data_IF_013521291158
#
_entry.id   IF_013521291158
#
_cell.length_a   1.000
_cell.length_b   1.000
_cell.length_c   1.000
_cell.angle_alpha   90.00
_cell.angle_beta   90.00
_cell.angle_gamma   90.00
#
_symmetry.space_group_name_H-M   'P 1'
#
loop_
_entity.id
_entity.type
_entity.pdbx_description
1 polymer ?
#
# COMPACT_ATOMS: atom_id res chain seq x y z
N UNK A 1 -3.77 -21.92 -38.66
CA UNK A 1 -4.62 -20.82 -38.02
C UNK A 1 -4.44 -21.11 -36.70
N UNK A 2 -4.23 -19.20 -36.47
CA UNK A 2 -4.12 -19.09 -35.31
C UNK A 2 -5.74 -18.65 -34.67
N UNK A 3 -6.15 -19.76 -33.53
CA UNK A 3 -7.32 -19.42 -33.10
C UNK A 3 -7.10 -18.26 -31.73
N UNK A 4 -7.76 -17.27 -32.11
CA UNK A 4 -8.04 -15.81 -31.72
C UNK A 4 -8.55 -16.63 -29.97
N UNK A 5 -7.28 -16.66 -29.04
CA UNK A 5 -7.36 -17.29 -27.34
C UNK A 5 -8.81 -15.94 -27.22
N UNK A 6 -10.12 -16.67 -26.76
CA UNK A 6 -10.60 -16.26 -26.47
C UNK A 6 -11.03 -15.93 -24.67
N UNK A 7 -10.30 -14.75 -24.39
CA UNK A 7 -10.29 -14.40 -23.04
C UNK A 7 -11.60 -13.62 -22.71
N UNK A 8 -12.31 -13.98 -21.59
CA UNK A 8 -13.21 -13.44 -20.72
C UNK A 8 -13.15 -12.81 -19.95
N UNK A 9 -13.37 -11.53 -19.51
CA UNK A 9 -13.48 -11.08 -17.96
C UNK A 9 -14.10 -10.94 -17.31
N UNK A 10 -14.17 -11.48 -15.78
CA UNK A 10 -14.84 -12.00 -15.33
C UNK A 10 -15.31 -10.57 -14.46
N UNK A 11 -14.30 -10.17 -13.62
CA UNK A 11 -14.57 -9.14 -12.63
C UNK A 11 -13.17 -8.19 -13.20
N UNK A 12 -13.64 -6.60 -12.97
CA UNK A 12 -12.50 -5.57 -13.07
C UNK A 12 -13.13 -5.10 -11.98
N UNK A 13 -11.80 -4.65 -11.25
CA UNK A 13 -12.21 -3.77 -9.81
C UNK A 13 -11.85 -2.13 -10.65
N UNK A 14 -12.29 -1.35 -9.62
CA UNK A 14 -12.16 0.27 -10.20
C UNK A 14 -10.83 0.62 -10.20
N UNK A 15 -10.21 0.25 -9.76
CA UNK A 15 -8.72 0.92 -9.96
C UNK A 15 -7.62 0.10 -10.48
N UNK A 16 -8.48 -0.77 -11.54
CA UNK A 16 -7.54 -1.51 -13.01
C UNK A 16 -8.20 -0.62 -14.22
N UNK A 17 -7.39 -0.31 -14.86
CA UNK A 17 -7.84 0.59 -16.12
C UNK A 17 -7.85 -0.78 -16.82
N UNK A 18 -8.87 -0.28 -18.27
CA UNK A 18 -8.89 -1.26 -19.72
C UNK A 18 -7.03 -1.34 -20.12
N UNK A 19 -6.85 -0.55 -20.17
CA UNK A 19 -5.12 -0.23 -20.66
C UNK A 19 -4.20 -1.49 -20.19
N UNK A 20 -4.60 -1.64 -18.39
CA UNK A 20 -3.61 -2.53 -17.73
C UNK A 20 -4.51 -3.55 -17.48
N UNK A 21 -5.76 -4.00 -17.79
CA UNK A 21 -6.57 -5.25 -18.56
C UNK A 21 -5.91 -5.88 -19.62
N UNK A 22 -6.06 -5.36 -20.66
CA UNK A 22 -5.31 -5.60 -22.23
C UNK A 22 -4.36 -6.07 -21.85
N UNK A 23 -3.15 -5.23 -21.35
CA UNK A 23 -1.40 -6.02 -21.53
C UNK A 23 -1.78 -6.79 -20.50
N UNK A 24 -2.27 -6.83 -19.34
CA UNK A 24 -2.82 -8.74 -18.47
C UNK A 24 -2.95 -9.72 -19.58
N UNK A 25 -3.97 -9.22 -20.58
CA UNK A 25 -4.38 -9.94 -21.48
C UNK A 25 -3.03 -10.73 -22.40
N UNK A 26 -2.50 -9.09 -22.92
CA UNK A 26 -1.39 -9.49 -23.99
C UNK A 26 -0.31 -10.44 -23.49
N UNK A 27 0.25 -9.72 -22.42
CA UNK A 27 1.60 -11.02 -21.46
C UNK A 27 0.94 -11.92 -20.54
N UNK A 28 -0.14 -12.39 -20.86
CA UNK A 28 -0.75 -13.89 -20.48
C UNK A 28 -0.43 -14.74 -21.59
N UNK A 29 -1.00 -14.07 -23.07
CA UNK A 29 -1.09 -14.26 -24.54
C UNK A 29 0.46 -14.90 -24.97
N UNK A 30 1.46 -14.35 -23.97
CA UNK A 30 3.00 -13.90 -24.83
C UNK A 30 3.79 -15.17 -23.65
N UNK A 31 2.76 -15.22 -22.73
CA UNK A 31 3.92 -16.11 -21.30
C UNK A 31 3.36 -17.94 -22.01
N UNK A 32 2.27 -17.57 -23.04
CA UNK A 32 2.23 -19.21 -23.09
C UNK A 32 3.57 -20.17 -24.03
N UNK A 33 4.32 -18.87 -24.72
CA UNK A 33 5.27 -19.43 -25.61
C UNK A 33 6.52 -19.13 -25.21
N UNK A 34 6.73 -18.51 -24.58
CA UNK A 34 8.17 -17.90 -23.29
C UNK A 34 8.80 -19.18 -22.74
N UNK A 35 9.68 -19.17 -22.97
CA UNK A 35 10.96 -19.90 -22.01
C UNK A 35 11.97 -19.56 -21.22
N UNK A 36 12.06 -18.23 -21.22
CA UNK A 36 13.11 -17.43 -20.15
C UNK A 36 12.43 -17.53 -19.07
N UNK A 37 11.28 -17.59 -17.97
CA UNK A 37 10.54 -17.22 -17.06
C UNK A 37 10.16 -18.81 -16.65
N UNK A 38 11.04 -19.55 -15.44
CA UNK A 38 10.20 -20.95 -15.14
C UNK A 38 8.81 -21.11 -15.04
N UNK A 39 8.39 -19.56 -14.60
CA UNK A 39 7.09 -19.75 -14.29
C UNK A 39 5.73 -18.87 -15.25
N UNK A 40 4.89 -18.66 -15.92
CA UNK A 40 4.42 -17.87 -16.62
C UNK A 40 3.61 -16.63 -16.36
N UNK A 41 3.23 -16.94 -14.97
CA UNK A 41 3.39 -15.85 -13.44
C UNK A 41 4.02 -14.75 -13.21
N UNK A 42 5.58 -15.59 -13.32
CA UNK A 42 6.66 -14.69 -13.43
C UNK A 42 6.70 -13.64 -14.25
N UNK A 43 6.69 -14.11 -15.53
CA UNK A 43 6.59 -13.52 -16.59
C UNK A 43 5.44 -12.07 -16.14
N UNK A 44 4.02 -12.34 -16.15
CA UNK A 44 3.30 -11.78 -16.41
C UNK A 44 3.42 -10.53 -15.42
N UNK A 45 4.05 -10.97 -14.08
CA UNK A 45 4.21 -10.23 -12.57
C UNK A 45 5.63 -9.11 -13.05
N UNK A 46 6.55 -9.81 -13.44
CA UNK A 46 7.54 -8.82 -13.94
C UNK A 46 7.28 -8.01 -14.68
N UNK A 47 6.85 -8.01 -15.79
CA UNK A 47 6.29 -7.06 -17.38
C UNK A 47 5.78 -6.29 -16.24
N UNK A 48 4.09 -6.53 -15.76
CA UNK A 48 3.25 -5.33 -14.65
C UNK A 48 4.21 -4.60 -14.19
N UNK A 49 4.68 -5.16 -13.38
CA UNK A 49 5.45 -4.41 -12.18
C UNK A 49 6.76 -3.18 -12.88
N UNK A 50 7.05 -4.05 -14.29
CA UNK A 50 8.43 -2.55 -14.85
C UNK A 50 7.33 -1.65 -15.45
N UNK A 51 6.00 -1.98 -16.46
CA UNK A 51 5.66 -1.11 -16.78
C UNK A 51 4.52 0.03 -16.27
N UNK A 52 4.10 -0.43 -14.47
CA UNK A 52 3.15 0.55 -13.88
C UNK A 52 4.29 0.39 -12.79
N UNK A 53 5.07 0.07 -12.64
CA UNK A 53 5.38 0.44 -10.72
C UNK A 53 4.79 0.00 -9.66
N UNK A 54 3.94 -0.82 -9.61
CA UNK A 54 3.22 -1.19 -8.98
C UNK A 54 3.44 -2.62 -8.74
N UNK A 55 3.36 -3.03 -7.41
CA UNK A 55 3.50 -4.65 -6.75
C UNK A 55 2.09 -5.41 -7.92
N UNK A 56 2.26 -6.62 -7.76
CA UNK A 56 1.50 -7.20 -8.70
C UNK A 56 1.41 -8.66 -7.95
N UNK A 57 0.26 -9.42 -7.50
CA UNK A 57 0.15 -11.04 -7.22
C UNK A 57 -0.53 -11.34 -8.55
N UNK A 58 -0.03 -12.49 -9.10
CA UNK A 58 -0.50 -13.26 -10.23
C UNK A 58 -0.80 -14.83 -9.63
N UNK A 59 -2.47 -14.80 -9.43
CA UNK A 59 -2.60 -16.34 -9.67
C UNK A 59 -3.05 -16.72 -10.67
N UNK A 60 -2.42 -18.25 -10.83
CA UNK A 60 -3.24 -18.75 -12.37
C UNK A 60 -3.64 -20.46 -12.18
N UNK A 61 -4.40 -20.73 -12.57
CA UNK A 61 -4.81 -21.96 -11.85
C UNK A 61 -5.79 -23.15 -12.91
N UNK A 62 -5.54 -23.61 -13.44
CA UNK A 62 -6.31 -24.73 -14.42
C UNK A 62 -7.52 -24.52 -13.92
N UNK A 63 -8.64 -24.87 -15.93
CA UNK A 63 -10.46 -24.85 -15.36
C UNK A 63 -10.35 -26.61 -14.43
N UNK A 64 -11.25 -26.32 -13.70
CA UNK A 64 -11.52 -27.18 -12.91
C UNK A 64 -11.02 -27.62 -11.56
N UNK A 65 -9.58 -27.27 -11.19
CA UNK A 65 -8.95 -26.69 -10.16
C UNK A 65 -10.26 -25.78 -9.34
N UNK A 66 -9.92 -26.93 -7.73
CA UNK A 66 -10.98 -25.87 -6.67
C UNK A 66 -10.15 -25.30 -5.91
N UNK A 67 -10.12 -23.56 -5.82
CA UNK A 67 -9.48 -22.61 -5.32
C UNK A 67 -10.53 -22.21 -5.08
N UNK A 68 -10.06 -21.34 -3.77
CA UNK A 68 -10.88 -19.92 -3.26
C UNK A 68 -9.81 -19.52 -2.58
N UNK A 69 -10.23 -18.19 -3.00
CA UNK A 69 -9.11 -17.10 -2.67
C UNK A 69 -10.43 -15.77 -1.94
N UNK A 70 -9.75 -14.80 -1.41
CA UNK A 70 -10.31 -13.68 -0.81
C UNK A 70 -9.25 -12.61 -0.67
N UNK A 71 -9.45 -11.12 -1.56
CA UNK A 71 -8.08 -10.24 -1.23
C UNK A 71 -9.27 -8.88 -0.49
N UNK A 72 -8.49 -8.52 0.30
CA UNK A 72 -9.06 -7.13 0.34
C UNK A 72 -8.98 -6.10 -0.12
N UNK A 73 -9.76 -5.42 -0.56
CA UNK A 73 -9.96 -4.24 -1.88
C UNK A 73 -10.66 -4.91 -3.12
N UNK A 74 -11.15 -6.10 -3.38
CA UNK A 74 -11.08 -7.23 -3.91
C UNK A 74 -11.74 -5.95 -5.14
N UNK A 75 -12.92 -5.57 -4.80
CA UNK A 75 -13.51 -4.10 -6.05
C UNK A 75 -13.07 -3.38 -6.48
N UNK A 76 -11.44 -2.99 -5.88
CA UNK A 76 -10.90 -1.86 -6.40
C UNK A 76 -9.65 -2.39 -7.03
N UNK A 77 -9.06 -3.46 -6.82
CA UNK A 77 -7.96 -3.46 -7.11
C UNK A 77 -7.39 -5.06 -7.82
N UNK A 78 -8.77 -5.99 -7.77
CA UNK A 78 -8.74 -7.06 -8.40
C UNK A 78 -9.01 -7.61 -10.02
N UNK A 79 -8.48 -8.09 -10.84
CA UNK A 79 -8.99 -8.52 -12.24
C UNK A 79 -9.07 -10.03 -12.28
N UNK A 80 -10.01 -10.36 -12.43
CA UNK A 80 -10.71 -11.81 -12.74
C UNK A 80 -10.62 -12.03 -14.46
N UNK A 81 -9.74 -12.95 -15.02
CA UNK A 81 -9.91 -13.87 -16.02
C UNK A 81 -10.15 -14.68 -16.38
N UNK A 82 -10.87 -15.10 -17.45
CA UNK A 82 -11.24 -16.82 -17.65
C UNK A 82 -10.57 -17.31 -19.63
N UNK A 83 -9.74 -17.90 -19.37
CA UNK A 83 -9.80 -18.50 -20.75
C UNK A 83 -9.98 -19.93 -20.90
N UNK A 84 -10.04 -20.30 -21.82
CA UNK A 84 -10.10 -21.94 -22.01
C UNK A 84 -9.48 -22.58 -21.50
N UNK A 85 -8.48 -22.67 -20.59
CA UNK A 85 -7.15 -23.71 -19.67
C UNK A 85 -7.15 -22.80 -18.82
N UNK A 86 -6.52 -21.76 -18.51
CA UNK A 86 -6.62 -20.87 -16.98
C UNK A 86 -8.06 -20.11 -16.64
N UNK A 87 -7.91 -20.10 -15.24
CA UNK A 87 -8.32 -18.57 -14.58
C UNK A 87 -7.02 -18.16 -14.12
N UNK A 88 -7.38 -16.47 -14.33
CA UNK A 88 -6.18 -15.80 -13.79
C UNK A 88 -6.64 -14.74 -12.91
N UNK A 89 -6.26 -14.70 -11.70
CA UNK A 89 -6.22 -13.72 -10.99
C UNK A 89 -5.08 -12.43 -10.68
N UNK A 90 -5.28 -11.44 -11.04
CA UNK A 90 -4.05 -10.49 -11.41
C UNK A 90 -4.96 -9.37 -10.19
N UNK A 91 -3.87 -9.39 -8.86
CA UNK A 91 -4.66 -8.62 -7.86
C UNK A 91 -3.47 -7.33 -7.57
N UNK A 92 -3.84 -6.13 -7.73
CA UNK A 92 -2.80 -4.76 -7.78
C UNK A 92 -2.28 -4.64 -6.21
N UNK A 93 -1.68 -4.35 -5.73
CA UNK A 93 -1.59 -4.36 -4.34
C UNK A 93 -1.56 -2.78 -3.91
N UNK A 94 -2.57 -2.85 -3.21
CA UNK A 94 -2.91 -1.07 -2.68
C UNK A 94 -1.10 -0.71 -2.45
N UNK A 95 -0.95 0.90 -2.59
CA UNK A 95 -0.11 1.54 -2.41
C UNK A 95 0.32 1.46 -1.04
N UNK A 96 1.41 0.65 -0.15
CA UNK A 96 1.63 0.89 1.09
C UNK A 96 1.53 2.62 1.54
N UNK A 97 0.86 2.28 2.50
CA UNK A 97 0.38 3.77 3.47
C UNK A 97 2.22 4.14 3.79
N UNK A 98 2.66 4.90 3.12
CA UNK A 98 4.37 5.52 3.51
C UNK A 98 3.57 6.09 5.04
N UNK A 99 3.93 5.78 6.47
CA UNK A 99 4.38 6.57 7.77
C UNK A 99 3.94 7.54 7.35
N UNK A 100 3.51 8.55 8.03
CA UNK A 100 3.84 10.38 8.08
C UNK A 100 4.97 10.25 8.80
N UNK A 101 5.49 11.34 7.87
CA UNK A 101 7.51 11.41 8.14
C UNK A 101 7.51 11.96 9.90
N UNK A 102 8.62 11.20 10.20
CA UNK A 102 8.80 11.17 11.49
C UNK A 102 9.03 12.92 11.82
N UNK A 103 8.37 13.04 13.12
CA UNK A 103 8.35 14.14 13.33
C UNK A 103 9.67 14.54 13.22
N UNK A 104 9.91 15.89 12.77
CA UNK A 104 11.97 16.32 13.29
C UNK A 104 12.01 16.15 14.26
N UNK A 105 13.56 15.39 15.02
CA UNK A 105 14.00 15.29 16.27
C UNK A 105 13.65 16.72 16.78
N UNK A 106 13.39 16.97 18.03
CA UNK A 106 13.50 18.39 18.94
C UNK A 106 15.02 18.96 18.70
N UNK A 107 15.28 19.81 18.03
CA UNK A 107 17.06 20.68 17.48
C UNK A 107 17.22 20.96 18.97
N UNK A 108 18.27 19.97 19.26
CA UNK A 108 19.15 20.24 20.86
C UNK A 108 20.06 21.68 20.35
N UNK A 109 19.35 22.79 20.95
CA UNK A 109 20.21 24.32 21.18
C UNK A 109 21.15 23.82 21.72
N UNK A 110 22.59 24.19 21.75
CA UNK A 110 23.51 24.26 22.57
C UNK A 110 23.58 25.58 23.29
N UNK A 111 23.48 25.16 24.81
CA UNK A 111 24.07 25.91 25.44
C UNK A 111 25.37 26.58 25.15
N UNK A 112 25.14 27.94 24.70
CA UNK A 112 26.48 28.64 24.90
C UNK A 112 27.00 28.54 26.61
N UNK A 113 27.50 28.44 27.01
CA UNK A 113 28.43 29.00 28.41
C UNK A 113 28.43 30.30 28.07
N UNK A 114 27.54 31.51 28.19
CA UNK A 114 27.89 32.94 28.69
C UNK A 114 28.65 33.14 30.43
N UNK A 115 29.68 33.85 30.04
CA UNK A 115 30.66 33.85 31.01
C UNK A 115 29.79 35.45 31.63
N UNK A 116 30.15 35.29 33.12
CA UNK A 116 29.73 36.39 34.36
C UNK A 116 29.95 37.64 33.55
N UNK A 117 29.22 38.49 34.03
CA UNK A 117 29.07 39.66 34.82
C UNK A 117 27.92 40.11 34.86
N UNK A 118 27.53 40.73 36.91
CA UNK A 118 26.66 41.00 37.75
C UNK A 118 25.79 42.08 37.52
N UNK A 119 24.12 42.22 37.87
CA UNK A 119 23.87 43.29 38.49
C UNK A 119 24.09 44.74 37.66
N UNK A 120 22.54 45.37 37.54
CA UNK A 120 21.77 46.29 38.34
C UNK A 120 20.10 46.55 37.71
N UNK A 121 19.59 46.08 38.35
CA UNK A 121 17.84 46.67 38.71
C UNK A 121 16.93 46.74 37.49
N UNK A 122 15.95 46.34 38.09
CA UNK A 122 14.45 47.18 38.08
C UNK A 122 13.45 46.53 36.89
N UNK A 123 12.74 46.40 37.39
CA UNK A 123 10.63 46.25 37.55
C UNK A 123 10.57 46.28 35.77
N UNK A 124 10.06 45.52 34.80
CA UNK A 124 8.66 45.36 34.66
C UNK A 124 8.22 43.99 34.17
N UNK A 125 7.22 43.39 34.72
CA UNK A 125 6.27 42.49 34.21
C UNK A 125 6.74 41.07 34.25
N UNK A 126 6.18 39.87 34.29
CA UNK A 126 4.54 39.21 34.35
C UNK A 126 4.05 38.03 34.83
N UNK A 127 3.09 37.85 35.46
CA UNK A 127 2.88 36.88 35.59
C UNK A 127 3.08 35.55 36.46
N UNK A 128 2.45 35.81 38.13
CA UNK A 128 3.23 34.43 38.62
C UNK A 128 1.98 33.50 38.51
N UNK A 129 2.66 32.32 37.77
CA UNK A 129 2.18 31.06 37.94
C UNK A 129 2.52 30.55 39.47
N UNK A 130 1.50 30.19 40.39
CA UNK A 130 1.51 29.31 41.47
C UNK A 130 0.71 28.41 41.35
N UNK A 131 0.88 27.34 40.81
CA UNK A 131 1.76 26.05 41.32
C UNK A 131 0.48 25.25 42.47
N UNK A 132 0.72 24.26 42.47
CA UNK A 132 -0.16 23.48 43.20
C UNK A 132 -1.98 22.72 42.48
N UNK A 133 -2.57 21.49 42.41
CA UNK A 133 -1.98 20.46 43.02
C UNK A 133 -3.24 19.64 42.46
N UNK A 134 -2.79 18.35 41.96
CA UNK A 134 -4.03 17.07 41.75
C UNK A 134 -5.10 17.02 42.97
N UNK A 135 -6.24 16.88 42.50
CA UNK A 135 -6.57 15.41 43.64
C UNK A 135 -7.42 14.63 42.31
N UNK A 136 -7.19 13.07 42.79
CA UNK A 136 -7.70 11.99 42.25
C UNK A 136 -9.50 12.31 42.22
N UNK A 137 -10.26 11.48 41.67
CA UNK A 137 -11.65 11.55 42.24
C UNK A 137 -12.38 10.47 41.11
N UNK A 138 -12.06 9.49 42.10
CA UNK A 138 -13.09 8.13 41.55
C UNK A 138 -14.63 8.61 41.79
N UNK A 139 -15.19 8.37 40.79
CA UNK A 139 -16.93 7.48 41.30
C UNK A 139 -17.19 7.09 39.81
N UNK A 140 -17.95 5.77 39.47
CA UNK A 140 -18.85 5.45 39.90
C UNK A 140 -20.15 5.84 39.52
N UNK A 141 -20.90 5.11 38.86
CA UNK A 141 -22.37 4.81 38.36
C UNK A 141 -22.70 4.15 37.12
N UNK A 142 -22.70 3.04 36.90
CA UNK A 142 -24.05 2.00 37.40
C UNK A 142 -25.47 2.48 37.20
N UNK A 143 -26.35 2.65 35.68
CA UNK A 143 -27.23 1.77 35.77
C UNK A 143 -27.28 1.37 34.40
#
# INVERSE_FOLDING_TARGET
MIQKLKIECVKQGYSISNEMKFDIIDFYTKSLHQEHYAHKTDYIRHNLEEKYGRCFSIIMYEVGAFVSHSFLHADDFLLELRSAEHHILAYMLPPSFTPPPLIPEPQVIPFSRTTTQQQYVSKYQQIQCIQHSQPYNTSYYKY
#
